data_IF_490929334786
#
_entry.id   IF_490929334786
#
_cell.length_a   1.000
_cell.length_b   1.000
_cell.length_c   1.000
_cell.angle_alpha   90.00
_cell.angle_beta   90.00
_cell.angle_gamma   90.00
#
_symmetry.space_group_name_H-M   'P 1'
#
loop_
_entity.id
_entity.type
_entity.pdbx_description
1 polymer ?
#
# COMPACT_ATOMS: atom_id res chain seq x y z
N UNK A 1 -8.38 16.84 11.60
CA UNK A 1 -7.95 15.61 11.93
C UNK A 1 -8.22 14.33 12.29
N UNK A 2 -7.98 13.61 11.54
CA UNK A 2 -8.76 11.91 12.13
C UNK A 2 -8.01 11.69 12.89
N UNK A 3 -9.77 11.53 14.10
CA UNK A 3 -9.68 11.29 15.37
C UNK A 3 -9.05 9.33 15.33
N UNK A 4 -8.38 9.33 15.94
CA UNK A 4 -7.85 7.74 16.52
C UNK A 4 -8.53 6.75 17.04
N UNK A 5 -9.47 6.49 15.98
CA UNK A 5 -10.78 5.85 16.78
C UNK A 5 -10.99 3.95 17.00
N UNK A 6 -8.99 3.92 16.39
CA UNK A 6 -8.69 2.70 16.91
C UNK A 6 -7.17 2.06 17.74
N UNK A 7 -6.89 3.76 18.31
CA UNK A 7 -5.52 3.46 18.80
C UNK A 7 -5.77 2.37 20.32
N UNK A 8 -5.09 1.36 20.56
CA UNK A 8 -5.37 0.78 21.90
C UNK A 8 -6.33 -0.03 21.74
N UNK A 9 -7.20 -0.25 21.37
CA UNK A 9 -8.18 -1.12 20.40
C UNK A 9 -8.06 -2.23 19.56
N UNK A 10 -8.06 -3.54 20.14
CA UNK A 10 -8.38 -4.51 19.04
C UNK A 10 -9.35 -4.93 17.85
N UNK A 11 -9.19 -4.37 16.51
CA UNK A 11 -10.30 -4.69 15.76
C UNK A 11 -10.05 -5.66 14.80
N UNK A 12 -10.62 -7.00 15.26
CA UNK A 12 -10.35 -7.55 14.10
C UNK A 12 -12.04 -8.25 13.65
N UNK A 13 -12.01 -8.88 12.60
CA UNK A 13 -12.78 -9.26 11.62
C UNK A 13 -12.34 -10.38 11.52
N UNK A 14 -13.09 -12.36 11.73
CA UNK A 14 -12.38 -12.93 11.84
C UNK A 14 -12.41 -13.30 10.35
N UNK A 15 -12.61 -12.34 9.19
CA UNK A 15 -12.99 -13.36 7.46
C UNK A 15 -11.60 -12.28 6.97
N UNK A 16 -11.33 -10.90 7.88
CA UNK A 16 -10.11 -10.20 7.43
C UNK A 16 -8.73 -10.63 8.07
N UNK A 17 -9.10 -11.36 9.05
CA UNK A 17 -8.18 -12.56 9.84
C UNK A 17 -8.03 -13.61 9.18
N UNK A 18 -8.22 -14.26 8.57
CA UNK A 18 -8.29 -15.38 7.66
C UNK A 18 -7.97 -15.36 6.49
N UNK A 19 -7.93 -13.87 5.81
CA UNK A 19 -7.37 -13.24 4.59
C UNK A 19 -6.07 -12.75 5.02
N UNK A 20 -5.35 -12.50 6.25
CA UNK A 20 -4.55 -12.14 6.69
C UNK A 20 -3.17 -13.14 6.85
N UNK A 21 -3.45 -14.65 7.55
CA UNK A 21 -3.15 -15.55 7.86
C UNK A 21 -2.40 -16.39 6.27
N UNK A 22 -3.70 -16.20 5.32
CA UNK A 22 -3.37 -17.12 3.88
C UNK A 22 -2.26 -16.07 3.05
N UNK A 23 -2.52 -14.78 3.39
CA UNK A 23 -1.46 -14.04 2.42
C UNK A 23 -0.06 -14.20 3.13
N UNK A 24 -0.31 -14.14 4.77
CA UNK A 24 1.30 -14.22 5.48
C UNK A 24 1.87 -15.55 5.02
N UNK A 25 1.19 -16.91 5.08
CA UNK A 25 1.72 -17.84 4.54
C UNK A 25 2.12 -17.97 3.27
N UNK A 26 1.38 -17.64 2.41
CA UNK A 26 1.79 -17.51 1.11
C UNK A 26 2.73 -16.24 0.90
N UNK A 27 3.18 -15.33 1.66
CA UNK A 27 4.37 -14.46 1.34
C UNK A 27 5.53 -15.51 1.70
N UNK A 28 5.24 -16.20 2.77
CA UNK A 28 7.01 -17.12 3.39
C UNK A 28 7.13 -18.37 2.17
N UNK A 29 5.83 -19.24 1.33
CA UNK A 29 6.16 -20.09 0.84
C UNK A 29 6.26 -19.72 -0.63
N UNK A 30 5.31 -18.64 -1.33
CA UNK A 30 6.00 -18.52 -2.49
C UNK A 30 7.03 -18.11 -3.22
N UNK A 31 7.76 -18.29 -4.49
CA UNK A 31 8.80 -18.20 -5.28
C UNK A 31 8.79 -16.42 -4.78
N UNK A 32 10.36 -16.05 -4.64
CA UNK A 32 10.85 -14.67 -4.36
C UNK A 32 9.75 -13.90 -5.52
N UNK A 33 9.74 -14.05 -6.55
CA UNK A 33 9.31 -13.07 -7.78
C UNK A 33 7.34 -12.62 -7.26
N UNK A 34 7.19 -13.45 -6.58
CA UNK A 34 5.54 -13.77 -5.89
C UNK A 34 5.28 -13.23 -4.86
N UNK A 35 6.66 -12.98 -3.58
CA UNK A 35 6.68 -12.36 -2.61
C UNK A 35 5.95 -11.38 -2.22
N UNK A 36 5.89 -10.32 -3.40
CA UNK A 36 5.30 -9.12 -3.12
C UNK A 36 3.69 -8.87 -3.34
N UNK A 37 3.71 -9.81 -4.04
CA UNK A 37 2.23 -9.73 -4.12
C UNK A 37 1.31 -10.65 -3.02
N UNK A 38 1.12 -11.32 -2.48
CA UNK A 38 0.23 -11.05 -1.35
C UNK A 38 0.04 -10.04 0.20
N UNK A 39 1.16 -9.00 -0.62
CA UNK A 39 1.26 -7.54 0.22
C UNK A 39 0.33 -6.86 -0.40
N UNK A 40 0.95 -6.79 -1.40
CA UNK A 40 -0.07 -6.20 -2.75
C UNK A 40 -1.52 -6.31 -2.55
N UNK A 41 -2.05 -7.69 -2.65
CA UNK A 41 -3.70 -8.14 -2.55
C UNK A 41 -4.19 -7.70 -1.36
N UNK A 42 -3.13 -7.78 -0.02
CA UNK A 42 -3.51 -7.17 1.71
C UNK A 42 -3.42 -5.44 0.98
N UNK A 43 -2.89 -4.54 0.52
CA UNK A 43 -2.86 -3.49 0.49
C UNK A 43 -4.57 -2.71 -0.49
N UNK A 44 -4.42 -3.85 -1.14
CA UNK A 44 -6.10 -3.03 -2.54
C UNK A 44 -7.23 -3.50 -2.00
N UNK A 45 -7.28 -4.95 -0.90
CA UNK A 45 -8.50 -5.14 -0.24
C UNK A 45 -8.72 -5.66 0.88
N UNK A 46 -7.82 -5.19 1.53
CA UNK A 46 -7.80 -5.06 3.97
C UNK A 46 -7.77 -4.36 3.93
N UNK A 47 -8.88 -3.41 4.79
CA UNK A 47 -8.90 -2.12 5.27
C UNK A 47 -7.59 -1.90 6.53
N UNK A 48 -7.16 -1.28 6.32
CA UNK A 48 -5.81 -0.60 7.75
C UNK A 48 -6.81 -0.19 9.22
N UNK A 49 -7.59 -0.17 8.94
CA UNK A 49 -8.13 -0.56 10.55
C UNK A 49 -8.30 -1.70 10.94
N UNK A 50 -7.60 -2.70 10.56
CA UNK A 50 -7.72 -3.64 10.59
C UNK A 50 -6.60 -4.09 11.63
N UNK A 51 -6.19 -4.27 13.59
CA UNK A 51 -5.62 -4.22 14.52
C UNK A 51 -4.92 -5.03 15.20
N UNK A 52 -4.74 -5.65 15.73
CA UNK A 52 -4.02 -6.19 16.90
C UNK A 52 -3.27 -5.97 18.03
N UNK A 53 -3.92 -5.28 19.34
CA UNK A 53 -3.17 -4.60 20.75
C UNK A 53 -2.59 -6.04 21.23
N UNK A 54 -1.14 -6.18 21.40
CA UNK A 54 -0.99 -6.91 22.44
C UNK A 54 0.29 -6.51 23.34
N UNK A 55 0.23 -6.29 24.66
CA UNK A 55 0.95 -5.61 25.66
C UNK A 55 1.02 -4.27 25.49
N UNK A 56 -0.08 -3.32 24.68
CA UNK A 56 0.55 -1.66 24.59
C UNK A 56 1.01 -1.81 23.24
N UNK A 57 1.53 -2.69 22.99
CA UNK A 57 1.98 -2.64 21.23
C UNK A 57 0.98 -2.99 19.50
N UNK A 58 0.33 -1.90 19.31
CA UNK A 58 -0.25 -2.07 18.24
C UNK A 58 -0.14 -2.65 17.02
N UNK A 59 -0.45 -3.46 16.64
CA UNK A 59 0.06 -4.61 15.46
C UNK A 59 -1.25 -4.44 14.13
N UNK A 60 -1.24 -3.54 13.55
CA UNK A 60 -2.03 -3.47 12.10
C UNK A 60 -1.51 -4.54 11.30
N UNK A 61 -2.65 -4.72 10.63
CA UNK A 61 -2.81 -6.08 9.66
C UNK A 61 -1.22 -5.60 8.43
N UNK A 62 -1.03 -4.73 8.30
CA UNK A 62 0.25 -4.31 7.22
C UNK A 62 1.33 -4.86 8.10
N UNK A 63 1.71 -4.61 9.18
CA UNK A 63 2.71 -4.81 10.22
C UNK A 63 3.06 -6.29 10.30
N UNK A 64 2.00 -7.20 10.32
CA UNK A 64 2.04 -8.36 10.98
C UNK A 64 2.60 -9.21 9.02
N UNK A 65 1.67 -8.24 7.65
CA UNK A 65 2.36 -9.36 6.77
C UNK A 65 3.99 -8.56 6.47
N UNK A 66 4.18 -7.39 6.78
CA UNK A 66 5.43 -7.11 6.79
C UNK A 66 6.06 -7.81 7.52
N UNK A 67 6.11 -8.40 8.62
CA UNK A 67 6.98 -9.22 9.57
C UNK A 67 7.13 -10.79 9.13
N UNK A 68 6.07 -11.57 8.50
CA UNK A 68 5.95 -12.25 7.64
C UNK A 68 6.63 -12.48 6.03
N UNK A 69 7.14 -11.10 5.55
CA UNK A 69 7.90 -10.99 4.62
C UNK A 69 9.10 -10.58 4.90
N UNK A 70 9.96 -10.15 6.02
CA UNK A 70 11.15 -10.15 6.77
C UNK A 70 11.26 -11.55 7.12
N UNK A 71 10.22 -12.01 8.09
CA UNK A 71 11.01 -13.53 8.30
C UNK A 71 11.30 -14.28 6.96
N UNK A 72 10.72 -14.88 6.21
CA UNK A 72 11.25 -15.10 4.77
C UNK A 72 12.59 -14.82 4.74
N UNK A 73 12.67 -13.36 4.61
CA UNK A 73 13.97 -13.00 3.81
C UNK A 73 15.01 -13.59 4.91
N UNK A 74 14.75 -13.69 6.05
CA UNK A 74 15.86 -13.91 6.92
C UNK A 74 16.24 -15.49 6.40
N UNK A 75 15.25 -16.30 6.95
CA UNK A 75 14.67 -17.52 6.51
C UNK A 75 15.48 -18.16 5.18
N UNK A 76 15.38 -17.54 4.32
CA UNK A 76 15.84 -17.49 3.02
C UNK A 76 16.97 -17.18 2.33
N UNK A 77 17.68 -16.11 3.57
CA UNK A 77 19.10 -15.46 3.19
C UNK A 77 19.13 -14.78 1.69
N UNK A 78 17.87 -14.39 2.17
CA UNK A 78 17.47 -13.26 0.51
C UNK A 78 18.70 -11.73 0.92
N UNK A 79 18.87 -11.76 1.98
CA UNK A 79 19.55 -10.79 2.15
C UNK A 79 21.29 -10.45 1.82
N UNK A 80 21.89 -11.82 1.63
CA UNK A 80 22.98 -11.97 1.31
C UNK A 80 23.74 -11.25 0.12
N UNK A 81 22.70 -10.65 -0.87
CA UNK A 81 23.65 -9.81 -1.71
C UNK A 81 22.98 -8.48 -1.54
N UNK A 82 22.21 -8.21 -0.44
CA UNK A 82 22.29 -6.80 -0.17
C UNK A 82 22.62 -5.39 -0.46
N UNK A 83 23.14 -4.35 -1.59
CA UNK A 83 24.01 -3.17 -1.73
C UNK A 83 23.37 -2.58 -0.92
N UNK A 84 24.05 -1.75 -0.13
CA UNK A 84 23.47 -0.17 0.28
C UNK A 84 23.92 0.67 -0.85
N UNK A 85 22.51 1.71 -1.20
CA UNK A 85 22.62 2.04 -2.52
C UNK A 85 22.43 3.80 -1.04
N UNK A 86 23.22 5.21 -2.33
CA UNK A 86 22.67 6.58 -0.99
C UNK A 86 21.01 6.67 -0.79
N UNK A 87 20.56 6.04 -2.13
CA UNK A 87 18.64 6.03 -1.99
C UNK A 87 18.66 5.76 -0.10
N UNK A 88 19.33 4.57 -0.15
CA UNK A 88 18.74 3.74 1.14
C UNK A 88 19.35 4.80 2.69
N UNK A 89 20.53 5.58 2.11
CA UNK A 89 20.99 6.33 3.47
C UNK A 89 20.10 7.89 3.83
N UNK A 90 19.14 8.52 2.12
CA UNK A 90 18.52 9.11 2.52
C UNK A 90 17.10 8.68 2.77
N UNK A 91 16.71 7.66 2.45
CA UNK A 91 15.63 7.03 3.07
C UNK A 91 15.56 6.98 4.62
N UNK A 92 16.41 6.19 5.22
CA UNK A 92 16.92 5.99 6.61
C UNK A 92 17.16 7.57 6.94
N UNK A 93 17.38 8.35 6.39
CA UNK A 93 17.92 9.78 7.28
C UNK A 93 16.63 10.25 7.29
N UNK A 94 15.75 10.11 6.14
CA UNK A 94 14.39 10.44 6.35
C UNK A 94 13.53 9.85 7.14
N UNK A 95 13.74 8.46 7.60
CA UNK A 95 13.22 7.88 8.56
C UNK A 95 13.15 8.26 10.02
N UNK A 96 14.68 8.41 10.22
CA UNK A 96 15.08 8.93 11.10
C UNK A 96 14.64 10.72 11.86
N UNK A 97 15.10 11.32 11.09
CA UNK A 97 14.02 13.06 11.43
C UNK A 97 12.82 12.44 11.54
N UNK A 98 12.42 12.20 10.64
CA UNK A 98 10.39 11.78 11.00
C UNK A 98 10.35 10.66 11.94
N UNK A 99 10.88 10.49 12.78
CA UNK A 99 10.62 9.69 14.08
C UNK A 99 11.04 10.79 15.11
N UNK A 100 12.23 11.32 14.93
CA UNK A 100 12.50 11.93 16.11
C UNK A 100 11.15 13.49 16.08
N UNK A 101 11.67 14.26 14.82
CA UNK A 101 10.67 15.11 14.65
C UNK A 101 9.30 14.77 15.20
N UNK A 102 8.25 13.81 15.02
CA UNK A 102 7.03 13.49 15.42
C UNK A 102 7.19 13.33 16.95
N UNK A 103 8.48 12.57 17.52
CA UNK A 103 8.14 12.62 18.99
C UNK A 103 8.71 13.93 19.82
N UNK A 104 9.11 14.84 18.90
CA UNK A 104 9.30 16.12 19.68
C UNK A 104 8.44 16.41 19.58
N UNK A 105 7.50 17.05 18.75
CA UNK A 105 6.54 17.34 18.41
C UNK A 105 5.03 17.39 19.42
N UNK A 106 5.44 16.09 19.73
CA UNK A 106 4.42 15.60 20.98
C UNK A 106 4.51 15.63 21.83
N UNK A 107 5.69 16.03 22.73
CA UNK A 107 6.43 16.00 23.80
C UNK A 107 6.94 14.95 24.47
N UNK A 108 7.26 13.98 23.95
CA UNK A 108 8.27 13.54 24.02
C UNK A 108 7.53 12.07 24.77
N UNK A 109 6.29 11.77 24.71
CA UNK A 109 5.76 11.04 25.21
C UNK A 109 5.39 9.30 24.83
N UNK A 110 6.20 8.29 25.91
CA UNK A 110 6.45 7.08 25.50
C UNK A 110 5.87 6.39 24.51
N UNK A 111 4.24 6.81 24.30
CA UNK A 111 2.97 6.14 23.76
C UNK A 111 3.55 6.12 22.38
N UNK A 112 3.63 8.03 22.22
CA UNK A 112 4.14 8.74 20.81
C UNK A 112 4.85 8.47 19.95
N UNK A 113 5.80 7.79 20.54
CA UNK A 113 7.26 7.23 20.58
C UNK A 113 6.99 5.79 20.05
N UNK A 114 6.40 4.72 20.83
CA UNK A 114 6.05 3.65 20.27
C UNK A 114 5.28 3.47 18.78
N UNK A 115 4.72 4.15 18.73
CA UNK A 115 3.56 4.67 17.41
C UNK A 115 4.15 4.74 16.26
N UNK A 116 5.09 5.91 16.90
CA UNK A 116 6.21 6.04 15.16
C UNK A 116 7.16 5.16 14.61
N UNK A 117 7.27 4.83 15.98
CA UNK A 117 8.47 3.35 15.64
C UNK A 117 7.66 2.37 14.50
N UNK A 118 6.28 2.33 15.28
CA UNK A 118 5.29 1.42 14.18
C UNK A 118 5.31 1.59 12.81
N UNK A 119 5.16 3.24 12.73
CA UNK A 119 5.02 3.62 11.81
C UNK A 119 6.09 4.04 10.62
N UNK A 120 7.20 4.04 11.15
CA UNK A 120 8.29 3.99 10.34
C UNK A 120 9.00 2.04 10.13
N UNK A 121 8.52 1.63 11.43
CA UNK A 121 8.51 0.05 10.67
C UNK A 121 8.00 -0.10 9.32
N UNK A 122 6.74 0.27 9.15
CA UNK A 122 5.86 -0.05 8.10
C UNK A 122 6.43 0.76 6.72
N UNK A 123 6.96 1.99 6.75
CA UNK A 123 7.14 2.84 6.46
C UNK A 123 8.85 1.93 5.55
N UNK A 124 9.94 2.47 6.01
CA UNK A 124 11.10 2.16 6.25
C UNK A 124 11.50 0.40 5.90
N UNK A 125 10.74 -0.24 6.54
CA UNK A 125 10.60 -1.44 7.12
C UNK A 125 9.94 -1.86 5.22
N UNK A 126 9.33 -1.78 5.25
CA UNK A 126 8.53 -2.32 3.32
C UNK A 126 9.48 -1.64 2.53
N UNK A 127 10.06 -0.41 2.56
CA UNK A 127 10.99 0.00 1.64
C UNK A 127 12.47 -0.85 1.46
N UNK A 128 13.21 -1.38 2.65
CA UNK A 128 14.18 -2.36 2.45
C UNK A 128 13.61 -4.05 2.14
N UNK A 129 12.61 -4.00 2.50
CA UNK A 129 11.37 -5.41 1.92
C UNK A 129 11.28 -5.77 0.45
N UNK A 130 11.07 -4.74 0.23
CA UNK A 130 10.07 -4.76 -1.52
C UNK A 130 11.63 -4.65 -2.22
N UNK A 131 12.96 -4.06 -1.86
CA UNK A 131 14.44 -4.30 -2.42
C UNK A 131 14.51 -5.28 -2.29
N UNK A 132 14.47 -6.56 -1.40
CA UNK A 132 15.21 -7.81 -1.08
C UNK A 132 14.14 -8.47 -1.84
N UNK A 133 13.14 -8.58 -2.29
CA UNK A 133 12.38 -8.77 -3.04
C UNK A 133 12.39 -8.60 -4.49
N UNK A 134 12.20 -7.91 -4.69
CA UNK A 134 12.25 -6.86 -6.44
C UNK A 134 13.78 -6.51 -6.58
N UNK A 135 14.10 -7.52 -7.27
CA UNK A 135 15.92 -7.26 -7.89
C UNK A 135 16.02 -7.22 -8.96
N UNK A 136 15.28 -8.10 -9.83
CA UNK A 136 15.01 -8.22 -11.16
C UNK A 136 13.84 -7.78 -12.01
N UNK A 137 14.38 -7.22 -13.31
CA UNK A 137 13.42 -6.81 -13.97
C UNK A 137 11.79 -8.11 -14.64
N UNK A 138 12.52 -9.22 -14.23
CA UNK A 138 11.28 -10.50 -14.07
C UNK A 138 10.20 -10.18 -12.74
N UNK A 139 10.85 -9.93 -11.61
CA UNK A 139 9.99 -9.78 -10.52
C UNK A 139 9.62 -8.49 -10.75
N UNK A 140 9.88 -7.29 -11.07
CA UNK A 140 9.40 -5.84 -11.55
C UNK A 140 7.68 -6.16 -12.35
N UNK A 141 8.42 -7.11 -13.41
CA UNK A 141 7.56 -7.23 -14.12
C UNK A 141 6.02 -8.08 -14.02
N UNK A 142 6.81 -8.89 -12.93
CA UNK A 142 5.74 -9.85 -11.93
C UNK A 142 4.60 -9.21 -10.93
N UNK A 143 5.41 -8.06 -10.45
CA UNK A 143 4.75 -6.65 -9.50
C UNK A 143 3.50 -6.40 -10.16
N UNK A 144 4.22 -5.64 -12.00
CA UNK A 144 3.66 -4.97 -12.24
C UNK A 144 2.25 -5.84 -13.06
N UNK A 145 2.53 -6.85 -13.54
CA UNK A 145 1.09 -7.85 -13.68
C UNK A 145 0.54 -8.10 -12.46
N UNK A 146 1.09 -8.31 -11.50
CA UNK A 146 0.00 -8.95 -10.56
C UNK A 146 -0.51 -7.24 -10.25
N UNK A 147 -0.26 -6.36 -10.03
CA UNK A 147 -1.11 -5.20 -9.65
C UNK A 147 -1.80 -4.61 -11.09
N UNK A 148 -1.43 -4.98 -11.89
CA UNK A 148 -2.76 -4.28 -12.77
C UNK A 148 -3.65 -5.75 -12.87
N UNK A 149 -3.70 -6.94 -12.77
CA UNK A 149 -4.97 -7.82 -12.14
C UNK A 149 -5.71 -7.12 -11.02
N UNK A 150 -5.49 -6.55 -10.04
CA UNK A 150 -5.89 -6.11 -8.64
C UNK A 150 -6.11 -4.82 -9.11
N UNK A 151 -5.55 -4.14 -9.71
CA UNK A 151 -6.03 -2.56 -10.15
C UNK A 151 -7.73 -2.73 -11.29
N UNK A 152 -7.33 -3.63 -11.97
CA UNK A 152 -8.22 -4.04 -12.89
C UNK A 152 -9.63 -4.56 -12.35
N UNK A 153 -9.57 -5.38 -10.76
CA UNK A 153 -10.71 -5.75 -9.50
C UNK A 153 -11.19 -3.94 -8.97
N UNK A 154 -10.27 -3.89 -8.79
CA UNK A 154 -10.26 -2.63 -7.48
C UNK A 154 -11.13 -1.39 -8.54
N UNK A 155 -11.08 -1.26 -9.48
CA UNK A 155 -12.16 -0.34 -10.52
C UNK A 155 -13.15 -0.77 -10.84
N UNK A 156 -13.68 -2.23 -10.71
CA UNK A 156 -15.02 -2.48 -10.26
C UNK A 156 -15.79 -2.39 -9.12
N UNK A 157 -14.55 -2.11 -8.21
CA UNK A 157 -15.40 -2.05 -6.17
C UNK A 157 -15.66 -0.28 -6.63
N UNK A 158 -14.65 0.07 -6.85
CA UNK A 158 -14.89 1.66 -7.02
C UNK A 158 -16.20 2.34 -7.78
N UNK A 159 -16.56 1.76 -9.02
CA UNK A 159 -17.62 2.19 -9.40
C UNK A 159 -18.51 1.57 -9.03
N UNK A 160 -18.75 0.71 -8.48
CA UNK A 160 -19.69 0.11 -7.47
C UNK A 160 -20.41 1.30 -5.78
N UNK A 161 -19.41 1.37 -5.58
CA UNK A 161 -18.78 2.75 -4.48
C UNK A 161 -19.31 3.65 -4.73
N UNK A 162 -19.23 4.16 -6.02
CA UNK A 162 -20.01 5.34 -6.34
C UNK A 162 -21.47 5.59 -6.86
N UNK A 163 -21.82 4.29 -7.72
CA UNK A 163 -23.31 4.11 -7.65
C UNK A 163 -23.85 4.19 -6.73
N UNK A 164 -23.73 3.38 -5.64
CA UNK A 164 -24.75 2.58 -4.64
C UNK A 164 -24.12 3.28 -3.25
N UNK A 165 -23.47 4.48 -3.33
CA UNK A 165 -23.12 5.12 -2.11
C UNK A 165 -22.84 4.16 -0.89
N UNK A 166 -22.14 3.41 -1.00
CA UNK A 166 -21.99 2.16 -0.44
C UNK A 166 -20.46 1.25 -0.39
N UNK A 167 -19.88 1.25 0.87
CA UNK A 167 -18.27 0.82 0.61
C UNK A 167 -18.71 -0.83 0.82
N UNK A 168 -18.02 -1.63 -0.12
CA UNK A 168 -18.34 -2.75 0.32
C UNK A 168 -17.27 -3.87 0.95
N UNK A 169 -16.26 -2.78 0.73
CA UNK A 169 -15.29 -3.32 1.93
C UNK A 169 -15.46 -2.80 3.55
N UNK A 170 -16.56 -1.98 3.43
CA UNK A 170 -16.83 -1.86 5.28
C UNK A 170 -17.37 -3.53 6.11
N UNK A 171 -17.67 -4.38 5.43
CA UNK A 171 -17.67 -5.98 5.64
C UNK A 171 -16.68 -6.44 6.37
N UNK A 172 -15.19 -5.71 5.83
CA UNK A 172 -13.99 -6.68 6.79
C UNK A 172 -13.90 -5.57 7.64
N UNK A 173 -14.53 -4.54 8.02
CA UNK A 173 -14.09 -3.58 9.33
C UNK A 173 -13.23 -2.74 9.19
N UNK A 174 -13.19 -1.56 9.77
CA UNK A 174 -12.02 -0.42 9.70
C UNK A 174 -12.45 0.54 8.37
N UNK A 175 -13.13 0.60 7.49
CA UNK A 175 -13.51 1.61 6.77
C UNK A 175 -15.01 1.97 6.96
N UNK A 176 -15.71 3.07 6.94
CA UNK A 176 -16.64 3.71 6.41
C UNK A 176 -18.04 2.47 5.71
N UNK A 177 -18.97 2.09 6.10
CA UNK A 177 -19.88 1.65 5.74
C UNK A 177 -20.28 2.61 4.12
N UNK A 178 -20.72 4.01 4.76
CA UNK A 178 -21.36 5.40 3.55
C UNK A 178 -20.04 5.89 3.12
N UNK A 179 -19.96 5.97 2.05
CA UNK A 179 -19.01 7.03 1.00
C UNK A 179 -19.10 8.20 1.46
N UNK A 180 -18.29 8.98 1.76
CA UNK A 180 -17.66 10.48 2.08
C UNK A 180 -18.15 10.98 0.98
N UNK A 181 -19.42 12.24 1.35
CA UNK A 181 -19.52 12.90 0.20
C UNK A 181 -18.95 14.36 0.61
N UNK A 182 -18.43 15.12 -0.42
CA UNK A 182 -17.64 16.25 -0.07
C UNK A 182 -17.75 17.18 -1.60
N UNK A 183 -18.30 18.50 -1.31
CA UNK A 183 -18.81 19.67 -2.36
C UNK A 183 -19.58 18.86 -3.64
N UNK A 184 -20.42 17.78 -3.00
CA UNK A 184 -21.44 17.42 -3.57
C UNK A 184 -21.18 16.24 -4.78
N UNK A 185 -19.66 15.74 -4.22
CA UNK A 185 -19.11 14.55 -4.98
C UNK A 185 -18.97 13.57 -4.13
N UNK A 186 -18.92 12.22 -4.22
CA UNK A 186 -18.50 11.02 -3.41
C UNK A 186 -17.39 10.99 -3.75
N UNK A 187 -16.64 10.84 -2.55
CA UNK A 187 -15.10 10.49 -2.88
C UNK A 187 -14.65 9.24 -2.09
N UNK A 188 -14.92 8.08 -3.28
CA UNK A 188 -14.63 6.36 -3.31
C UNK A 188 -13.33 6.18 -2.89
N UNK A 189 -13.16 5.34 -1.73
CA UNK A 189 -12.02 4.91 -0.87
C UNK A 189 -11.46 3.54 -1.01
N UNK A 190 -12.90 2.47 -1.22
CA UNK A 190 -12.50 1.58 -0.86
C UNK A 190 -11.85 0.79 -0.10
N UNK A 191 -10.83 -0.10 -0.03
CA UNK A 191 -10.55 -1.06 1.14
C UNK A 191 -8.80 -0.05 1.90
N UNK A 192 -8.96 1.84 1.34
CA UNK A 192 -7.66 2.30 1.97
C UNK A 192 -8.59 3.40 2.65
N UNK A 193 -7.64 3.47 3.79
CA UNK A 193 -8.06 4.67 4.81
C UNK A 193 -8.50 5.55 4.13
N UNK A 194 -7.98 6.09 3.37
CA UNK A 194 -8.72 7.96 2.66
C UNK A 194 -8.50 7.65 1.59
N UNK A 195 -9.48 8.36 0.58
CA UNK A 195 -9.63 8.62 -0.74
C UNK A 195 -8.42 9.18 -1.40
N UNK A 196 -7.79 9.91 -0.81
CA UNK A 196 -6.52 10.60 -1.24
C UNK A 196 -5.63 9.52 -1.30
N UNK A 197 -5.35 8.80 -0.22
CA UNK A 197 -4.79 7.40 -0.19
C UNK A 197 -4.32 6.15 -1.27
N UNK A 198 -5.78 5.95 -1.55
CA UNK A 198 -6.38 5.26 -2.87
C UNK A 198 -5.33 5.55 -4.17
N UNK A 199 -6.11 7.37 -4.24
CA UNK A 199 -6.24 7.93 -5.46
C UNK A 199 -4.34 8.04 -5.67
N UNK A 200 -3.56 8.27 -4.34
CA UNK A 200 -2.17 8.41 -4.91
C UNK A 200 -1.37 7.20 -5.45
N UNK A 201 -1.73 5.97 -4.32
CA UNK A 201 -1.22 4.48 -4.46
C UNK A 201 -1.37 4.44 -6.58
N UNK A 202 -2.88 4.38 -6.89
CA UNK A 202 -2.63 4.35 -8.36
C UNK A 202 -2.15 5.26 -8.87
N UNK A 203 -2.01 6.43 -8.64
CA UNK A 203 -1.06 7.37 -9.40
C UNK A 203 0.39 6.94 -9.53
N UNK A 204 0.81 6.85 -8.70
CA UNK A 204 2.31 6.25 -8.65
C UNK A 204 3.10 4.83 -9.54
N UNK A 205 1.89 4.05 -9.23
CA UNK A 205 2.01 2.68 -10.18
C UNK A 205 1.76 2.94 -11.85
N UNK A 206 1.13 4.23 -12.26
CA UNK A 206 1.14 4.45 -13.77
C UNK A 206 2.51 4.57 -13.90
N UNK A 207 3.25 5.66 -13.49
CA UNK A 207 4.77 5.56 -14.29
C UNK A 207 5.30 3.99 -14.73
N UNK A 208 5.19 3.27 -13.64
CA UNK A 208 5.70 1.92 -13.86
C UNK A 208 4.96 1.51 -15.44
N UNK A 209 3.51 1.45 -15.36
CA UNK A 209 2.96 0.73 -16.49
C UNK A 209 3.51 1.23 -17.57
N UNK A 210 3.72 2.66 -17.50
CA UNK A 210 4.20 3.46 -18.96
C UNK A 210 5.97 2.53 -19.00
N UNK A 211 6.73 1.93 -18.52
CA UNK A 211 8.03 1.23 -18.59
C UNK A 211 7.49 -0.17 -19.46
N UNK A 212 6.22 -0.73 -19.59
CA UNK A 212 5.66 -1.66 -19.85
C UNK A 212 5.50 -1.46 -21.54
N UNK A 213 5.42 -0.41 -21.82
CA UNK A 213 5.15 -0.35 -23.76
C UNK A 213 6.26 -0.62 -24.43
N UNK A 214 7.18 -0.82 -23.72
CA UNK A 214 8.95 -0.85 -24.49
C UNK A 214 8.81 -2.70 -24.56
N UNK A 215 7.52 -3.49 -23.92
CA UNK A 215 8.09 -4.78 -24.23
C UNK A 215 7.19 -4.93 -25.56
N UNK A 216 6.49 -6.57 -25.26
CA UNK A 216 5.99 -7.14 -25.93
C UNK A 216 4.43 -6.70 -26.65
N UNK A 217 3.81 -6.46 -27.31
CA UNK A 217 2.31 -6.37 -27.69
C UNK A 217 1.28 -6.73 -26.73
N UNK A 218 1.68 -8.10 -26.37
CA UNK A 218 0.50 -8.48 -24.46
C UNK A 218 1.10 -7.05 -23.54
N UNK A 219 1.98 -7.10 -23.27
CA UNK A 219 2.70 -6.36 -22.44
C UNK A 219 2.04 -4.82 -22.38
N UNK A 220 1.99 -4.29 -23.79
CA UNK A 220 1.36 -2.72 -24.38
C UNK A 220 -0.03 -2.83 -23.93
N UNK A 221 -0.78 -4.14 -24.19
CA UNK A 221 -1.95 -4.19 -23.98
C UNK A 221 -2.31 -3.77 -22.46
N UNK A 222 -1.62 -4.36 -21.32
CA UNK A 222 -1.74 -5.04 -20.04
C UNK A 222 -1.39 -3.47 -19.42
N UNK A 223 -0.82 -2.83 -20.22
CA UNK A 223 -0.26 -1.52 -19.66
C UNK A 223 -1.12 -0.69 -19.64
N UNK A 224 -2.13 -0.50 -21.22
CA UNK A 224 -3.00 0.45 -21.36
C UNK A 224 -3.96 0.50 -20.42
N UNK A 225 -4.25 -1.31 -20.16
CA UNK A 225 -5.24 -1.38 -19.26
C UNK A 225 -5.25 -1.38 -18.12
N UNK A 226 -3.89 -1.49 -17.28
CA UNK A 226 -3.60 -0.88 -15.98
C UNK A 226 -3.67 0.64 -15.87
N UNK A 227 -3.26 1.93 -16.89
CA UNK A 227 -3.52 3.11 -17.29
C UNK A 227 -4.44 3.58 -17.08
N UNK A 228 -5.48 2.95 -17.77
CA UNK A 228 -7.23 3.58 -17.60
C UNK A 228 -8.15 2.98 -15.89
N UNK A 229 -7.46 1.62 -15.71
CA UNK A 229 -8.20 0.98 -14.09
C UNK A 229 -7.35 2.07 -13.43
N UNK A 230 -6.13 2.58 -13.36
CA UNK A 230 -5.61 3.73 -12.41
C UNK A 230 -6.57 4.98 -12.07
N UNK A 231 -6.81 5.54 -13.61
CA UNK A 231 -6.78 6.27 -14.01
C UNK A 231 -8.74 6.31 -13.71
N UNK A 232 -9.08 5.38 -13.64
CA UNK A 232 -10.73 5.55 -13.10
C UNK A 232 -10.95 5.41 -11.35
N UNK A 233 -10.14 4.88 -10.58
CA UNK A 233 -9.81 4.67 -9.55
C UNK A 233 -9.70 6.38 -8.97
N UNK A 234 -9.08 7.16 -9.50
CA UNK A 234 -8.04 8.14 -9.23
C UNK A 234 -9.62 9.24 -9.41
N UNK A 235 -10.16 8.96 -10.51
CA UNK A 235 -11.63 9.91 -11.26
C UNK A 235 -12.18 9.52 -9.81
N UNK A 236 -12.80 8.27 -9.29
CA UNK A 236 -13.70 7.94 -8.27
C UNK A 236 -13.13 8.44 -7.01
N UNK A 237 -11.98 8.39 -6.63
CA UNK A 237 -11.29 9.74 -5.56
C UNK A 237 -11.51 10.55 -5.16
N UNK A 238 -12.31 11.53 -6.19
CA UNK A 238 -12.56 12.53 -6.03
C UNK A 238 -11.46 13.78 -5.85
N UNK A 239 -10.11 13.53 -5.99
CA UNK A 239 -9.47 14.28 -5.63
C UNK A 239 -8.30 14.69 -6.68
N UNK A 240 -7.79 16.41 -6.01
CA UNK A 240 -6.81 16.66 -6.90
C UNK A 240 -5.33 16.37 -6.68
N UNK A 241 -4.70 15.80 -5.42
CA UNK A 241 -3.81 15.30 -5.43
C UNK A 241 -3.16 14.10 -6.20
N UNK A 242 -4.05 12.96 -6.63
CA UNK A 242 -3.64 12.26 -7.45
C UNK A 242 -3.15 12.36 -8.41
N UNK A 243 -3.83 13.80 -8.85
CA UNK A 243 -3.82 14.25 -10.26
C UNK A 243 -2.88 14.74 -10.15
N UNK A 244 -2.28 15.89 -9.37
CA UNK A 244 -0.77 16.37 -9.14
C UNK A 244 0.03 15.01 -9.54
N UNK A 245 0.11 13.98 -8.65
CA UNK A 245 1.04 13.03 -8.40
C UNK A 245 1.32 12.39 -10.08
N UNK A 246 0.35 12.60 -10.74
CA UNK A 246 0.14 12.00 -12.43
C UNK A 246 1.02 12.72 -12.94
N UNK A 247 0.68 14.30 -13.29
CA UNK A 247 1.61 15.37 -13.97
C UNK A 247 3.03 15.37 -13.53
N UNK A 248 3.09 15.37 -12.05
CA UNK A 248 4.54 15.36 -11.52
C UNK A 248 5.52 14.20 -12.66
N UNK A 249 5.05 12.72 -12.38
CA UNK A 249 5.56 11.89 -13.08
C UNK A 249 5.42 12.08 -14.35
N UNK A 250 4.43 12.41 -15.19
CA UNK A 250 4.71 12.65 -16.65
C UNK A 250 5.76 13.85 -16.98
N UNK A 251 5.55 14.79 -16.30
CA UNK A 251 6.79 15.56 -16.34
C UNK A 251 8.06 15.19 -16.43
N UNK A 252 8.28 14.20 -15.16
CA UNK A 252 9.37 13.82 -14.72
C UNK A 252 9.96 12.92 -15.97
N UNK A 253 8.77 12.05 -16.40
CA UNK A 253 9.08 11.05 -17.69
C UNK A 253 9.66 12.07 -18.84
N UNK A 254 8.82 13.15 -19.12
CA UNK A 254 9.25 14.34 -20.35
C UNK A 254 10.90 14.41 -20.35
N UNK A 255 11.62 14.71 -18.71
CA UNK A 255 12.88 15.27 -18.81
C UNK A 255 13.91 14.12 -18.76
N UNK A 256 13.69 12.62 -18.91
CA UNK A 256 14.50 11.85 -19.33
C UNK A 256 14.19 11.49 -20.84
#
# INVERSE_FOLDING_TARGET
MAENYFYGETTVNALGLLVLVVLAIASILVPRRYAAVPILVLCCFVAPGQRIVLAGLDFSFMRIILMAGWARVLIRGELSNYEWKPIDAVMLAWAVVGLLAYTMLWGGASGQFIWRVGDTMETYGAYILFRCLVKDWTDLRTFLMASILLVSAVVGFFAFENQTRRNLFAVFGGVPPETMLRQGRLRCQGAFAHPILAGCFYATLMPMYVGLFWSTSLHRLLAAVGILASLGVIFFCASSTPILAVMAAMVGGALI
#
